data_IF_052184042845
#
_entry.id   IF_052184042845
#
_cell.length_a   1.000
_cell.length_b   1.000
_cell.length_c   1.000
_cell.angle_alpha   90.00
_cell.angle_beta   90.00
_cell.angle_gamma   90.00
#
_symmetry.space_group_name_H-M   'P 1'
#
loop_
_entity.id
_entity.type
_entity.pdbx_description
1 polymer ?
#
# COMPACT_ATOMS: atom_id res chain seq x y z
N UNK A 1 -53.55 -23.37 5.14
CA UNK A 1 -53.05 -22.38 4.74
C UNK A 1 -53.75 -22.05 3.12
N UNK A 2 -54.32 -21.11 3.05
CA UNK A 2 -54.12 -20.54 1.69
C UNK A 2 -53.50 -20.30 0.85
N UNK A 3 -52.72 -20.70 0.43
CA UNK A 3 -51.28 -20.39 -0.79
C UNK A 3 -51.28 -19.30 -1.39
N UNK A 4 -52.71 -18.48 -1.71
CA UNK A 4 -52.76 -17.39 -2.43
C UNK A 4 -53.11 -16.33 -1.40
N UNK A 5 -53.06 -16.39 0.02
CA UNK A 5 -52.88 -15.47 0.79
C UNK A 5 -51.78 -14.70 1.40
N UNK A 6 -51.72 -13.32 0.97
CA UNK A 6 -50.73 -12.43 1.05
C UNK A 6 -49.69 -12.85 2.24
N UNK A 7 -50.64 -13.90 3.75
CA UNK A 7 -49.90 -14.03 4.90
C UNK A 7 -49.31 -15.46 4.80
N UNK A 8 -49.00 -16.06 3.95
CA UNK A 8 -48.64 -17.86 3.17
C UNK A 8 -47.66 -16.67 2.02
N UNK A 9 -47.43 -16.12 1.36
CA UNK A 9 -46.62 -15.59 0.62
C UNK A 9 -45.34 -14.73 1.57
N UNK A 10 -45.59 -13.84 2.31
CA UNK A 10 -44.77 -13.42 3.37
C UNK A 10 -44.00 -14.38 4.17
N UNK A 11 -44.85 -15.32 4.65
CA UNK A 11 -44.20 -16.40 5.26
C UNK A 11 -42.88 -17.16 4.93
N UNK A 12 -43.53 -17.88 3.54
CA UNK A 12 -43.12 -18.44 2.36
C UNK A 12 -41.12 -17.75 2.24
N UNK A 13 -41.37 -16.04 2.13
CA UNK A 13 -40.48 -15.41 1.01
C UNK A 13 -39.20 -15.35 2.71
N UNK A 14 -40.07 -15.08 3.99
CA UNK A 14 -39.15 -14.60 5.11
C UNK A 14 -38.36 -16.51 5.43
N UNK A 15 -39.14 -17.68 5.46
CA UNK A 15 -38.42 -19.00 5.12
C UNK A 15 -37.18 -19.30 4.69
N UNK A 16 -37.95 -19.09 3.42
CA UNK A 16 -36.68 -18.82 1.98
C UNK A 16 -35.23 -18.07 2.18
N UNK A 17 -35.30 -16.73 2.93
CA UNK A 17 -34.36 -15.82 2.75
C UNK A 17 -33.89 -16.05 4.03
N UNK A 18 -34.21 -16.90 4.89
CA UNK A 18 -33.67 -16.89 6.31
C UNK A 18 -32.66 -18.61 5.73
N UNK A 19 -33.60 -18.86 5.69
CA UNK A 19 -32.72 -20.36 5.17
C UNK A 19 -31.60 -20.37 4.08
N UNK A 20 -31.20 -19.42 3.16
CA UNK A 20 -30.39 -18.98 2.17
C UNK A 20 -29.31 -18.15 3.16
N UNK A 21 -29.67 -17.67 3.77
CA UNK A 21 -28.87 -16.24 5.00
C UNK A 21 -28.07 -17.35 5.78
N UNK A 22 -28.88 -18.00 6.43
CA UNK A 22 -28.37 -19.22 7.22
C UNK A 22 -27.01 -20.04 6.58
N UNK A 23 -27.35 -20.97 5.24
CA UNK A 23 -26.89 -21.41 4.44
C UNK A 23 -25.23 -21.05 3.75
N UNK A 24 -25.53 -19.17 3.46
CA UNK A 24 -24.53 -18.04 3.11
C UNK A 24 -22.92 -17.89 4.55
N UNK A 25 -24.21 -17.90 5.58
CA UNK A 25 -23.18 -17.57 6.79
C UNK A 25 -22.37 -19.20 7.13
N UNK A 26 -23.08 -19.98 7.04
CA UNK A 26 -22.49 -21.16 7.34
C UNK A 26 -21.22 -21.57 6.14
N UNK A 27 -21.41 -20.86 5.13
CA UNK A 27 -20.49 -21.33 4.22
C UNK A 27 -19.06 -20.34 4.04
N UNK A 28 -19.69 -18.80 4.65
CA UNK A 28 -18.69 -17.72 4.87
C UNK A 28 -17.77 -18.28 5.94
N UNK A 29 -18.30 -18.68 7.11
CA UNK A 29 -17.62 -19.36 8.12
C UNK A 29 -16.39 -20.22 8.15
N UNK A 30 -17.38 -21.37 7.61
CA UNK A 30 -16.37 -22.29 7.14
C UNK A 30 -14.82 -22.38 6.35
N UNK A 31 -15.26 -21.30 5.67
CA UNK A 31 -14.42 -20.75 4.27
C UNK A 31 -13.14 -19.68 4.75
N UNK A 32 -13.45 -18.83 6.04
CA UNK A 32 -13.19 -17.68 6.52
C UNK A 32 -11.37 -18.16 6.94
N UNK A 33 -11.09 -19.24 7.37
CA UNK A 33 -9.47 -19.35 7.55
C UNK A 33 -8.90 -19.12 6.43
N UNK A 34 -9.52 -20.38 5.76
CA UNK A 34 -8.84 -20.10 4.11
C UNK A 34 -8.77 -19.16 3.51
N UNK A 35 -9.40 -18.57 3.36
CA UNK A 35 -9.80 -16.52 2.68
C UNK A 35 -8.48 -15.65 3.20
N UNK A 36 -8.51 -15.62 4.86
CA UNK A 36 -7.40 -15.45 5.16
C UNK A 36 -6.38 -15.36 5.13
N UNK A 37 -6.07 -16.87 5.32
CA UNK A 37 -4.60 -17.71 5.02
C UNK A 37 -4.16 -17.32 3.51
N UNK A 38 -5.25 -17.10 2.32
CA UNK A 38 -5.24 -16.89 1.19
C UNK A 38 -4.60 -15.34 0.65
N UNK A 39 -5.70 -14.66 1.46
CA UNK A 39 -4.84 -13.02 1.77
C UNK A 39 -3.79 -12.64 1.79
N UNK A 40 -3.39 -13.34 2.82
CA UNK A 40 -1.83 -13.28 3.68
C UNK A 40 -1.33 -13.35 2.81
N UNK A 41 -1.27 -15.02 2.05
CA UNK A 41 0.02 -15.44 0.70
C UNK A 41 -0.23 -14.60 0.00
N UNK A 42 -1.17 -13.36 -0.82
CA UNK A 42 -0.83 -12.59 -1.40
C UNK A 42 -0.52 -11.74 -1.18
N UNK A 43 -0.88 -10.96 -0.17
CA UNK A 43 -0.10 -9.89 0.21
C UNK A 43 1.72 -10.02 0.34
N UNK A 44 2.12 -11.54 1.30
CA UNK A 44 3.64 -11.85 1.31
C UNK A 44 3.96 -11.92 -0.14
N UNK A 45 3.48 -12.54 -1.32
CA UNK A 45 3.70 -12.60 -2.68
C UNK A 45 4.15 -11.39 -3.27
N UNK A 46 2.97 -10.24 -3.34
CA UNK A 46 3.21 -8.78 -3.54
C UNK A 46 4.37 -7.69 -3.23
N UNK A 47 4.54 -8.46 -1.69
CA UNK A 47 5.90 -7.53 -1.30
C UNK A 47 6.92 -8.38 -1.90
N UNK A 48 7.48 -9.86 -1.85
CA UNK A 48 8.68 -10.48 -2.80
C UNK A 48 8.49 -10.02 -3.87
N UNK A 49 7.48 -10.02 -4.97
CA UNK A 49 7.33 -9.02 -6.22
C UNK A 49 7.99 -7.63 -5.92
N UNK A 50 7.63 -6.92 -5.32
CA UNK A 50 7.74 -5.15 -5.16
C UNK A 50 9.49 -5.08 -4.36
N UNK A 51 9.71 -6.09 -3.71
CA UNK A 51 11.57 -6.55 -3.50
C UNK A 51 12.37 -7.18 -3.92
N UNK A 52 12.18 -7.42 -5.31
CA UNK A 52 12.58 -8.09 -6.24
C UNK A 52 12.74 -9.60 -6.10
N UNK A 53 11.97 -10.28 -4.91
CA UNK A 53 12.80 -12.13 -4.58
C UNK A 53 11.94 -12.80 -5.40
N UNK A 54 10.71 -12.23 -6.25
CA UNK A 54 9.88 -13.34 -6.73
C UNK A 54 9.42 -12.08 -7.82
N UNK A 55 9.47 -13.06 -9.00
CA UNK A 55 8.97 -12.38 -10.20
C UNK A 55 7.78 -13.26 -11.17
N UNK A 56 6.77 -12.85 -11.23
CA UNK A 56 5.48 -13.94 -11.58
C UNK A 56 5.80 -14.86 -12.97
N UNK A 57 6.31 -14.05 -13.39
CA UNK A 57 6.53 -14.02 -15.17
C UNK A 57 7.71 -15.23 -15.95
N UNK A 58 9.15 -15.27 -14.60
CA UNK A 58 10.51 -15.90 -14.64
C UNK A 58 10.17 -17.27 -13.43
N UNK A 59 9.71 -17.20 -11.87
CA UNK A 59 8.98 -17.70 -11.13
C UNK A 59 7.86 -18.45 -11.42
N UNK A 60 7.51 -19.05 -12.67
CA UNK A 60 6.05 -20.25 -12.72
C UNK A 60 6.12 -21.61 -12.04
N UNK A 61 7.11 -21.93 -11.88
CA UNK A 61 7.03 -23.33 -11.21
C UNK A 61 7.29 -22.88 -9.60
N UNK A 62 7.24 -21.69 -9.37
CA UNK A 62 7.50 -21.78 -7.35
C UNK A 62 6.35 -22.19 -7.04
N UNK A 63 6.51 -23.10 -6.24
CA UNK A 63 5.15 -23.77 -4.85
C UNK A 63 5.02 -22.82 -4.06
N UNK A 64 3.79 -22.34 -3.68
CA UNK A 64 3.41 -21.65 -2.52
C UNK A 64 4.31 -21.70 -1.28
N UNK A 65 4.95 -22.81 -0.98
CA UNK A 65 6.02 -23.22 0.15
C UNK A 65 6.93 -22.68 -0.18
N UNK A 66 7.71 -22.17 -1.07
CA UNK A 66 9.23 -22.19 -1.87
C UNK A 66 8.72 -20.12 -1.62
N UNK A 67 7.83 -19.60 -1.92
CA UNK A 67 7.09 -18.67 -1.45
C UNK A 67 7.30 -17.69 -0.16
N UNK A 68 6.48 -18.73 0.28
CA UNK A 68 6.62 -18.70 1.56
C UNK A 68 7.60 -18.86 2.49
N UNK A 69 8.66 -19.66 2.53
CA UNK A 69 9.95 -19.86 2.95
C UNK A 69 10.71 -18.30 2.19
N UNK A 70 10.57 -18.43 1.13
CA UNK A 70 11.58 -17.06 0.69
C UNK A 70 11.13 -15.71 2.24
N UNK A 71 9.60 -15.67 2.14
CA UNK A 71 9.24 -14.62 2.81
C UNK A 71 10.27 -14.54 4.16
N UNK A 72 9.74 -15.76 4.62
CA UNK A 72 10.46 -15.82 6.42
C UNK A 72 12.26 -15.99 6.27
N UNK A 73 12.50 -16.66 5.01
CA UNK A 73 14.35 -16.13 4.92
C UNK A 73 14.97 -14.33 5.22
N UNK A 74 14.04 -13.81 4.40
CA UNK A 74 14.51 -12.39 3.69
C UNK A 74 13.76 -11.46 4.13
N UNK A 75 12.65 -11.02 4.72
CA UNK A 75 12.26 -10.41 5.10
C UNK A 75 11.46 -10.37 6.85
N UNK A 76 12.28 -8.75 7.24
CA UNK A 76 12.13 -8.81 8.18
C UNK A 76 10.62 -7.26 8.35
N UNK A 77 9.68 -7.84 9.19
CA UNK A 77 8.93 -6.92 8.92
C UNK A 77 8.74 -6.06 10.84
N UNK A 78 8.44 -5.29 10.39
CA UNK A 78 8.30 -4.14 11.81
C UNK A 78 6.73 -3.58 11.41
N UNK A 79 6.23 -3.28 12.97
CA UNK A 79 4.99 -2.16 13.23
C UNK A 79 6.09 -1.23 13.78
N UNK A 80 5.77 0.22 13.38
CA UNK A 80 6.05 1.45 13.59
C UNK A 80 4.93 2.46 14.36
N UNK A 81 5.63 3.19 15.14
CA UNK A 81 4.54 4.23 15.66
C UNK A 81 4.46 5.32 14.63
N UNK A 82 4.02 6.20 14.12
CA UNK A 82 3.64 7.08 13.64
C UNK A 82 3.57 8.73 14.53
N UNK A 83 4.65 9.59 15.02
CA UNK A 83 4.80 10.55 15.51
C UNK A 83 4.15 11.63 14.78
N UNK A 84 3.55 12.51 15.40
CA UNK A 84 2.50 13.75 14.47
C UNK A 84 3.01 15.12 15.47
N UNK A 85 3.48 15.76 15.01
CA UNK A 85 3.60 17.54 15.53
C UNK A 85 2.55 18.87 15.34
N UNK A 86 1.74 19.59 15.89
CA UNK A 86 1.83 20.42 15.27
C UNK A 86 3.07 21.57 15.07
N UNK A 87 3.37 21.96 13.49
CA UNK A 87 4.19 22.93 13.19
C UNK A 87 3.94 23.52 12.65
N UNK A 88 4.36 25.25 12.81
CA UNK A 88 4.44 26.61 12.59
C UNK A 88 4.91 26.68 11.53
N UNK A 89 4.29 26.65 10.28
CA UNK A 89 5.21 26.94 9.18
C UNK A 89 5.21 28.04 8.56
N UNK A 90 6.16 28.96 8.07
CA UNK A 90 5.67 30.40 7.46
C UNK A 90 5.56 31.10 5.83
N UNK A 91 4.17 31.01 5.75
CA UNK A 91 3.45 31.33 4.79
C UNK A 91 3.38 32.53 3.58
N UNK A 92 4.00 32.96 3.03
CA UNK A 92 4.27 33.92 2.50
C UNK A 92 3.28 34.24 1.59
N UNK A 93 1.77 34.77 1.77
CA UNK A 93 1.18 35.71 0.66
C UNK A 93 0.57 37.10 0.73
N UNK A 94 1.29 37.42 -0.99
CA UNK A 94 0.92 39.29 -0.78
C UNK A 94 1.70 40.06 0.05
N UNK A 95 3.21 39.93 0.12
CA UNK A 95 3.82 40.39 0.78
C UNK A 95 4.09 40.31 2.43
N UNK A 96 3.07 39.77 2.71
CA UNK A 96 2.92 39.21 4.36
C UNK A 96 3.31 37.87 4.32
N UNK A 97 4.76 37.60 5.84
CA UNK A 97 4.31 36.83 6.28
C UNK A 97 3.43 35.85 6.98
N UNK A 98 2.44 34.85 7.21
CA UNK A 98 1.66 34.64 8.05
C UNK A 98 2.39 33.27 8.68
N UNK A 99 2.13 33.07 9.95
CA UNK A 99 2.27 31.38 10.43
C UNK A 99 1.44 30.43 10.42
N UNK A 100 0.90 29.55 9.58
CA UNK A 100 -0.16 27.92 9.51
C UNK A 100 0.62 27.56 10.47
N UNK A 101 -0.44 26.82 11.40
CA UNK A 101 -0.35 25.32 12.15
C UNK A 101 -0.48 24.45 11.19
N UNK A 102 0.58 23.74 10.58
CA UNK A 102 0.21 22.18 10.40
C UNK A 102 0.37 21.09 10.83
N UNK A 103 0.05 19.71 10.92
CA UNK A 103 0.27 18.60 11.44
C UNK A 103 1.71 18.12 10.08
N UNK A 104 2.91 17.71 10.87
CA UNK A 104 3.65 17.16 10.23
C UNK A 104 4.02 15.42 11.11
N UNK A 105 4.15 14.70 10.49
CA UNK A 105 5.39 13.65 10.56
C UNK A 105 6.31 13.68 11.31
N UNK A 106 6.21 14.06 12.26
CA UNK A 106 8.62 14.17 13.07
C UNK A 106 9.15 12.95 13.47
N UNK A 107 8.67 11.70 13.63
CA UNK A 107 9.16 10.64 13.36
C UNK A 107 7.98 9.14 13.12
N UNK A 108 8.62 8.20 13.30
CA UNK A 108 8.25 7.15 13.02
C UNK A 108 9.38 6.16 13.99
N UNK A 109 8.53 5.51 15.32
CA UNK A 109 9.21 5.14 16.27
C UNK A 109 9.34 3.37 16.25
N UNK A 110 10.05 2.47 16.31
CA UNK A 110 9.85 1.30 16.64
C UNK A 110 9.18 0.23 17.45
N UNK A 111 8.14 -0.48 17.31
CA UNK A 111 7.19 -0.61 18.18
C UNK A 111 7.86 -2.17 18.56
N UNK A 112 7.70 -2.69 19.57
CA UNK A 112 7.96 -4.41 20.04
C UNK A 112 6.93 -5.36 19.75
N UNK A 113 6.03 -4.88 19.08
CA UNK A 113 5.37 -5.84 18.13
C UNK A 113 5.05 -6.21 16.78
N UNK A 114 4.27 -7.70 16.25
CA UNK A 114 5.25 -8.11 15.33
C UNK A 114 3.69 -7.74 14.33
N UNK A 115 4.21 -8.11 12.59
CA UNK A 115 3.51 -7.46 11.93
C UNK A 115 1.76 -8.22 11.85
N UNK A 116 2.05 -9.51 12.21
CA UNK A 116 1.11 -10.39 12.59
C UNK A 116 0.43 -9.59 12.88
N UNK A 117 0.52 -8.97 14.11
CA UNK A 117 -0.20 -8.24 15.22
C UNK A 117 -1.23 -6.97 14.77
N UNK A 118 -1.10 -6.33 13.86
CA UNK A 118 -0.62 -5.05 13.72
C UNK A 118 -2.45 -4.67 13.51
N UNK A 119 -3.52 -5.85 12.45
CA UNK A 119 -4.51 -5.35 12.33
C UNK A 119 -5.13 -5.25 13.41
N UNK A 120 -5.18 -6.42 14.85
CA UNK A 120 -5.33 -6.09 15.78
C UNK A 120 -4.84 -5.16 16.85
N UNK A 121 -3.72 -4.46 16.51
CA UNK A 121 -3.16 -3.67 17.43
C UNK A 121 -4.34 -1.98 16.65
N UNK A 122 -4.63 -2.01 15.33
CA UNK A 122 -5.07 -0.85 14.52
C UNK A 122 -6.12 -0.70 15.14
N UNK A 123 -7.45 -2.22 15.45
CA UNK A 123 -8.40 -2.49 15.38
C UNK A 123 -8.32 -1.58 17.37
N UNK A 124 -7.50 -2.21 18.15
CA UNK A 124 -7.67 -1.33 19.62
C UNK A 124 -7.20 -0.07 19.53
N UNK A 125 -6.72 0.12 19.15
CA UNK A 125 -6.35 1.65 18.81
C UNK A 125 -7.43 2.61 18.43
N UNK A 126 -8.43 1.91 17.66
CA UNK A 126 -9.45 2.53 16.29
C UNK A 126 -10.83 2.37 18.36
N UNK A 127 -10.66 1.82 18.93
CA UNK A 127 -11.30 1.77 20.05
C UNK A 127 -11.40 3.27 21.11
N UNK A 128 -10.28 4.02 20.92
CA UNK A 128 -9.68 4.51 21.71
C UNK A 128 -10.84 6.16 21.43
N UNK A 129 -10.06 6.99 22.67
CA UNK A 129 -10.45 8.57 21.85
C UNK A 129 -9.79 9.01 20.94
N UNK A 130 -10.09 9.99 19.79
CA UNK A 130 -9.24 10.20 18.85
C UNK A 130 -7.91 11.18 19.33
N UNK A 131 -7.82 11.66 20.48
CA UNK A 131 -6.56 12.54 20.82
C UNK A 131 -5.96 11.21 21.46
N UNK A 132 -5.78 10.14 21.69
CA UNK A 132 -5.24 9.10 22.22
C UNK A 132 -5.02 7.76 21.21
N UNK A 133 -4.89 8.26 19.98
CA UNK A 133 -4.85 6.60 18.97
C UNK A 133 -3.52 6.96 18.72
N UNK A 134 -3.16 5.73 18.24
CA UNK A 134 -1.49 5.98 17.66
C UNK A 134 -1.75 5.26 16.64
N UNK A 135 -1.38 6.36 15.47
CA UNK A 135 -1.05 5.64 14.15
C UNK A 135 0.07 4.88 14.02
N UNK A 136 -0.45 3.36 13.89
CA UNK A 136 0.67 2.60 13.35
C UNK A 136 0.35 1.89 12.09
N UNK A 137 2.03 1.92 11.02
CA UNK A 137 2.15 1.11 10.31
C UNK A 137 2.70 0.53 9.77
N UNK A 138 3.27 -0.40 9.05
CA UNK A 138 3.80 -1.30 8.22
C UNK A 138 5.00 -1.00 7.80
N UNK A 139 6.46 -1.34 8.24
CA UNK A 139 7.42 -1.41 7.58
C UNK A 139 8.05 -2.89 7.09
N UNK A 140 8.31 -3.40 5.76
CA UNK A 140 8.98 -4.71 5.42
C UNK A 140 10.16 -4.85 4.52
N UNK A 141 10.83 -5.04 5.30
CA UNK A 141 12.64 -4.99 5.19
C UNK A 141 13.32 -6.18 4.93
N UNK A 142 13.74 -6.24 3.42
CA UNK A 142 14.48 -7.37 2.71
C UNK A 142 16.15 -7.08 3.76
N UNK A 143 16.59 -8.32 3.94
CA UNK A 143 17.35 -8.54 4.11
C UNK A 143 18.22 -9.55 3.40
N UNK A 144 19.77 -9.08 3.67
CA UNK A 144 20.80 -10.45 2.25
C UNK A 144 20.78 -11.51 3.47
N UNK A 145 21.34 -12.27 2.64
CA UNK A 145 22.37 -13.60 3.86
C UNK A 145 23.03 -13.48 5.25
N UNK A 146 23.60 -11.72 5.17
CA UNK A 146 24.27 -11.39 6.51
C UNK A 146 23.63 -10.40 7.20
N UNK A 147 22.19 -10.59 6.81
CA UNK A 147 21.16 -9.78 8.13
C UNK A 147 21.18 -8.24 7.61
N UNK A 148 21.57 -7.69 6.57
CA UNK A 148 21.60 -6.37 6.30
C UNK A 148 20.59 -6.22 5.03
N UNK A 149 19.98 -4.71 5.54
CA UNK A 149 19.13 -4.07 4.77
C UNK A 149 19.41 -3.60 3.61
N UNK A 150 18.89 -4.54 2.24
CA UNK A 150 18.94 -4.12 0.96
C UNK A 150 17.63 -3.01 0.34
N UNK A 151 16.55 -3.35 0.58
CA UNK A 151 14.92 -2.88 0.22
C UNK A 151 14.31 -2.33 1.37
N UNK A 152 13.49 -1.84 1.20
CA UNK A 152 12.70 -1.21 2.02
C UNK A 152 11.17 -1.23 1.74
N UNK A 153 10.38 -1.67 1.94
CA UNK A 153 8.89 -2.11 1.69
C UNK A 153 7.76 -1.49 2.06
N UNK A 154 7.03 -0.96 1.53
CA UNK A 154 5.95 0.59 2.43
C UNK A 154 4.26 -0.21 1.87
N UNK A 155 3.38 -0.18 2.35
CA UNK A 155 2.17 -0.52 2.09
C UNK A 155 1.56 0.97 1.64
N UNK A 156 0.98 0.99 0.67
CA UNK A 156 0.76 2.17 -0.16
C UNK A 156 -0.75 2.19 -0.45
N UNK A 157 -1.65 3.11 -0.15
CA UNK A 157 -2.78 2.81 -0.45
C UNK A 157 -3.76 4.06 -0.47
N UNK A 158 -4.99 4.34 -1.54
CA UNK A 158 -5.97 5.88 -1.77
C UNK A 158 -7.22 5.18 -3.16
N UNK A 159 -7.50 6.55 -3.17
CA UNK A 159 -8.39 6.12 -4.23
C UNK A 159 -8.66 6.38 -5.64
N UNK A 160 -8.67 5.50 -6.17
CA UNK A 160 -8.64 5.37 -7.32
C UNK A 160 -9.82 6.11 -7.97
N UNK A 161 -10.83 5.85 -8.92
CA UNK A 161 -11.86 5.56 -9.44
C UNK A 161 -13.33 5.11 -8.76
N UNK A 162 -13.15 4.11 -8.80
CA UNK A 162 -14.19 3.15 -8.24
C UNK A 162 -14.33 2.83 -7.17
N UNK A 163 -12.54 3.12 -6.45
CA UNK A 163 -12.56 1.96 -5.11
C UNK A 163 -10.95 2.64 -4.20
N UNK A 164 -10.74 1.80 -3.43
CA UNK A 164 -9.32 2.11 -3.10
C UNK A 164 -8.26 0.97 -3.64
N UNK A 165 -7.35 1.31 -4.51
CA UNK A 165 -6.55 0.31 -4.48
C UNK A 165 -5.42 0.11 -3.03
N UNK A 166 -4.76 -0.71 -3.36
CA UNK A 166 -3.64 -1.74 -2.19
C UNK A 166 -2.76 -1.95 -3.00
N UNK A 167 -1.53 -1.59 -2.38
CA UNK A 167 -0.32 -2.40 -3.08
C UNK A 167 0.92 -2.44 -2.10
N UNK A 168 1.84 -2.18 -2.86
CA UNK A 168 3.36 -2.10 -2.08
C UNK A 168 4.31 -1.32 -2.77
N UNK A 169 5.04 -0.76 -2.30
CA UNK A 169 6.18 0.24 -3.23
C UNK A 169 7.35 -0.05 -2.38
N UNK A 170 8.58 -0.35 -2.91
CA UNK A 170 9.98 -1.13 -2.58
C UNK A 170 11.14 -0.05 -2.84
N UNK A 171 11.83 0.53 -2.15
CA UNK A 171 13.11 1.76 -2.34
C UNK A 171 14.17 0.37 -1.92
N UNK A 172 15.11 1.01 -2.93
CA UNK A 172 16.23 0.23 -2.92
C UNK A 172 17.00 1.15 -1.35
N UNK A 173 18.15 0.42 -0.79
CA UNK A 173 18.89 0.48 0.74
C UNK A 173 19.28 1.84 0.52
N UNK A 174 19.64 2.86 -0.20
CA UNK A 174 19.32 4.23 -0.83
C UNK A 174 18.50 5.18 -0.19
N UNK A 175 16.95 3.89 0.11
CA UNK A 175 15.85 4.75 0.33
C UNK A 175 15.03 5.97 -0.64
N UNK A 176 15.99 6.05 -2.20
CA UNK A 176 15.53 6.81 -2.82
C UNK A 176 14.89 6.27 -4.31
N UNK A 177 15.62 5.26 -4.50
CA UNK A 177 15.73 4.28 -6.14
C UNK A 177 14.36 3.44 -5.78
N UNK A 178 13.41 3.89 -6.32
CA UNK A 178 12.80 2.47 -6.75
C UNK A 178 12.64 1.52 -7.00
N UNK A 179 12.88 0.14 -6.05
CA UNK A 179 13.16 -1.34 -6.37
C UNK A 179 11.73 -1.87 -7.44
N UNK A 180 10.60 -1.51 -6.59
CA UNK A 180 9.46 -2.18 -7.91
C UNK A 180 8.18 -1.58 -6.99
N UNK A 181 6.96 -1.76 -7.21
CA UNK A 181 6.00 -1.31 -7.50
C UNK A 181 4.89 -2.20 -7.40
N UNK A 182 3.76 -2.73 -6.41
CA UNK A 182 2.44 -3.87 -6.88
C UNK A 182 1.45 -3.52 -6.00
N UNK A 183 0.04 -3.78 -6.86
CA UNK A 183 -1.19 -3.69 -6.57
C UNK A 183 -1.80 -4.77 -6.67
N UNK A 184 -2.53 -5.16 -5.17
CA UNK A 184 -3.13 -7.15 -4.78
C UNK A 184 -4.69 -6.29 -4.79
N UNK A 185 -4.57 -5.31 -4.48
CA UNK A 185 -6.30 -4.97 -4.66
C UNK A 185 -6.88 -3.50 -5.01
N UNK A 186 -7.71 -4.01 -5.68
CA UNK A 186 -8.74 -2.63 -6.88
C UNK A 186 -9.90 -3.04 -6.91
N UNK A 187 -10.78 -2.34 -7.07
CA UNK A 187 -11.80 -2.03 -7.92
C UNK A 187 -12.33 -1.11 -9.42
N UNK A 188 -10.69 -1.04 -9.98
CA UNK A 188 -10.79 -0.69 -11.14
C UNK A 188 -11.32 -1.50 -12.36
N UNK A 189 -11.57 -1.05 -13.70
CA UNK A 189 -11.95 -1.27 -14.40
C UNK A 189 -11.15 -2.37 -15.34
N UNK A 190 -11.04 -3.35 -15.34
CA UNK A 190 -9.99 -3.76 -16.14
C UNK A 190 -9.81 -3.46 -17.85
N UNK A 191 -9.23 -3.38 -18.45
CA UNK A 191 -8.09 -2.66 -19.28
C UNK A 191 -8.39 -1.35 -19.27
N UNK A 192 -8.60 -0.72 -18.20
CA UNK A 192 -8.69 1.23 -17.93
C UNK A 192 -7.72 0.97 -16.37
N UNK A 193 -8.78 1.58 -15.72
CA UNK A 193 -7.65 1.69 -14.45
C UNK A 193 -7.17 0.52 -13.70
N UNK A 194 -7.61 -0.49 -14.05
CA UNK A 194 -7.67 -1.84 -13.91
C UNK A 194 -5.91 -2.49 -14.03
N UNK A 195 -5.47 -1.38 -15.42
CA UNK A 195 -3.92 -1.72 -15.78
C UNK A 195 -3.29 -1.36 -14.47
N UNK A 196 -3.22 -0.73 -13.63
CA UNK A 196 -1.96 -0.84 -12.49
C UNK A 196 -2.16 -2.04 -12.07
N UNK A 197 -2.15 -3.25 -12.15
CA UNK A 197 -1.96 -4.72 -12.00
C UNK A 197 -0.82 -5.44 -13.41
N UNK A 198 -1.03 -4.39 -14.20
CA UNK A 198 -0.33 -4.92 -15.31
C UNK A 198 1.57 -4.31 -15.13
N UNK A 199 2.64 -6.20 -15.44
CA UNK A 199 3.63 -6.12 -14.96
C UNK A 199 4.49 -4.90 -15.71
N UNK A 200 4.20 -4.77 -16.75
CA UNK A 200 4.96 -4.17 -17.97
C UNK A 200 4.14 -2.47 -17.56
N UNK A 201 3.82 -2.45 -17.08
CA UNK A 201 2.99 -0.84 -16.27
C UNK A 201 4.07 -0.56 -14.82
N UNK A 202 3.76 -1.61 -14.34
CA UNK A 202 4.69 -1.98 -12.30
C UNK A 202 6.44 -1.80 -13.37
N UNK A 203 6.61 -2.67 -13.84
CA UNK A 203 8.35 -2.11 -14.42
C UNK A 203 8.58 -1.24 -14.96
N UNK A 204 7.71 -0.34 -15.21
CA UNK A 204 8.40 1.44 -15.23
C UNK A 204 8.54 1.71 -14.29
N UNK A 205 8.25 1.61 -13.39
CA UNK A 205 8.52 1.92 -11.65
C UNK A 205 9.61 2.02 -11.14
N UNK A 206 10.53 0.91 -12.06
CA UNK A 206 11.74 0.36 -11.33
C UNK A 206 13.28 1.22 -11.85
N UNK A 207 13.63 1.88 -11.22
CA UNK A 207 14.93 2.51 -10.90
C UNK A 207 14.29 4.15 -11.15
N UNK A 208 13.60 4.54 -11.13
CA UNK A 208 12.93 5.75 -10.36
C UNK A 208 13.33 6.59 -9.13
N UNK A 209 13.06 7.37 -9.26
CA UNK A 209 13.60 8.18 -8.57
C UNK A 209 12.62 9.17 -7.03
N UNK A 210 12.34 9.37 -6.07
CA UNK A 210 11.40 9.30 -5.13
C UNK A 210 12.03 11.32 -4.57
N UNK A 211 13.31 11.28 -5.11
CA UNK A 211 14.09 12.76 -4.61
C UNK A 211 14.87 13.37 -5.54
N UNK A 212 14.93 14.62 -5.63
CA UNK A 212 15.45 15.66 -6.20
C UNK A 212 16.65 15.75 -5.85
N UNK A 213 17.49 16.40 -6.85
CA UNK A 213 18.99 16.47 -7.10
C UNK A 213 19.87 17.14 -5.67
N UNK A 214 18.53 17.84 -4.91
CA UNK A 214 18.55 18.35 -3.69
C UNK A 214 18.16 17.63 -2.54
N UNK A 215 17.77 16.21 -2.59
CA UNK A 215 17.26 15.17 -1.93
C UNK A 215 15.84 15.50 -1.01
N UNK A 216 15.25 16.45 -1.61
CA UNK A 216 13.70 16.90 -0.93
C UNK A 216 12.97 15.82 -1.79
N UNK A 217 11.84 15.16 -0.71
CA UNK A 217 10.94 14.02 -1.29
C UNK A 217 10.18 14.76 -2.61
N UNK A 218 10.17 14.14 -3.84
CA UNK A 218 9.18 15.35 -4.91
C UNK A 218 8.07 13.73 -5.27
N UNK A 219 8.58 12.32 -5.40
CA UNK A 219 7.57 10.79 -5.20
C UNK A 219 8.18 10.83 -6.79
N UNK A 220 7.54 9.84 -7.50
CA UNK A 220 7.05 9.25 -9.04
C UNK A 220 5.42 9.68 -9.12
N UNK A 221 5.56 9.88 -10.06
CA UNK A 221 4.21 10.37 -10.73
C UNK A 221 3.81 9.76 -11.76
N UNK A 222 2.73 9.55 -11.96
CA UNK A 222 1.61 8.98 -13.38
C UNK A 222 1.59 10.31 -14.16
N UNK A 223 2.66 10.08 -15.60
CA UNK A 223 1.82 11.07 -16.32
C UNK A 223 0.85 10.86 -17.08
N UNK A 224 0.10 12.10 -17.30
CA UNK A 224 -0.74 12.15 -18.68
C UNK A 224 -0.12 11.56 -20.24
N UNK A 225 -0.46 10.78 -20.56
CA UNK A 225 0.32 10.32 -21.61
C UNK A 225 1.60 9.30 -21.49
N UNK A 226 2.42 9.17 -22.45
CA UNK A 226 4.23 8.78 -22.29
C UNK A 226 5.02 9.57 -21.29
N UNK A 227 6.17 8.77 -21.04
CA UNK A 227 7.00 9.46 -20.62
C UNK A 227 8.22 10.07 -21.66
N UNK A 228 8.54 10.66 -21.56
CA UNK A 228 9.44 11.63 -22.84
C UNK A 228 10.94 11.09 -21.95
N UNK A 229 11.51 9.80 -22.39
CA UNK A 229 12.89 9.90 -21.74
C UNK A 229 14.09 10.79 -22.29
N UNK A 230 13.75 11.78 -23.03
CA UNK A 230 14.61 13.11 -23.40
C UNK A 230 14.71 13.76 -22.38
N UNK A 231 13.57 13.79 -21.43
CA UNK A 231 13.14 15.00 -20.34
C UNK A 231 13.94 14.15 -19.60
N UNK A 232 15.32 14.70 -18.55
CA UNK A 232 15.74 14.16 -17.30
C UNK A 232 14.93 13.86 -16.18
N UNK A 233 14.02 14.90 -15.94
CA UNK A 233 12.75 14.66 -14.73
C UNK A 233 11.65 14.06 -14.84
N UNK A 234 11.22 13.56 -16.21
CA UNK A 234 10.31 12.70 -16.60
C UNK A 234 10.92 11.17 -16.74
N UNK A 235 12.04 10.95 -17.19
CA UNK A 235 13.06 9.62 -17.10
C UNK A 235 13.03 9.42 -15.83
N UNK A 236 13.22 10.32 -14.62
CA UNK A 236 13.64 9.98 -13.10
C UNK A 236 12.45 9.93 -12.20
N UNK A 237 11.36 10.67 -12.47
CA UNK A 237 10.39 10.75 -11.81
C UNK A 237 8.92 10.41 -12.16
N UNK A 238 8.87 9.56 -13.26
CA UNK A 238 7.24 9.90 -14.49
C UNK A 238 7.31 8.00 -14.46
N UNK A 239 6.38 7.87 -14.82
CA UNK A 239 6.04 6.73 -15.51
C UNK A 239 4.76 7.09 -16.47
N UNK A 240 4.88 6.24 -17.16
CA UNK A 240 3.62 6.68 -18.43
C UNK A 240 2.08 6.34 -17.73
N UNK A 241 1.15 7.47 -18.18
CA UNK A 241 -0.75 7.09 -17.95
C UNK A 241 -1.04 5.91 -18.43
N UNK A 242 -2.02 5.48 -18.21
CA UNK A 242 -3.08 4.38 -17.96
C UNK A 242 -3.54 5.15 -19.31
N UNK A 243 -4.29 4.69 -20.11
CA UNK A 243 -5.07 5.20 -21.12
C UNK A 243 -6.45 4.81 -20.62
N UNK A 244 -6.93 6.34 -20.61
CA UNK A 244 -8.98 6.04 -20.14
C UNK A 244 -8.63 6.13 -18.47
N UNK A 245 -7.65 6.09 -17.72
CA UNK A 245 -7.98 6.01 -16.24
C UNK A 245 -6.90 7.52 -15.60
N UNK A 246 -7.54 8.53 -16.20
CA UNK A 246 -7.14 10.14 -15.59
C UNK A 246 -7.36 10.02 -14.30
N UNK A 247 -8.15 9.24 -13.59
CA UNK A 247 -8.49 9.61 -12.07
C UNK A 247 -7.84 8.66 -11.72
N UNK A 248 -7.63 7.39 -11.58
CA UNK A 248 -6.93 6.93 -10.79
C UNK A 248 -5.22 6.78 -11.07
N UNK A 249 -4.57 7.05 -12.64
CA UNK A 249 -3.51 7.68 -12.39
C UNK A 249 -3.10 8.83 -11.14
N UNK A 250 -4.23 9.82 -11.40
CA UNK A 250 -4.15 10.82 -10.41
C UNK A 250 -4.08 10.49 -9.07
N UNK A 251 -4.77 9.40 -8.90
CA UNK A 251 -4.81 8.74 -7.21
C UNK A 251 -4.14 8.01 -6.70
N UNK A 252 -3.10 7.47 -7.81
CA UNK A 252 -2.04 6.43 -7.26
C UNK A 252 -1.19 7.67 -7.17
N UNK A 253 -0.50 8.59 -7.97
CA UNK A 253 0.40 9.41 -7.77
C UNK A 253 0.21 10.32 -6.69
N UNK A 254 -1.25 10.63 -6.00
CA UNK A 254 -1.56 11.46 -4.91
C UNK A 254 -0.96 11.11 -3.43
N UNK A 255 -1.55 9.41 -3.61
CA UNK A 255 -1.15 8.47 -2.27
C UNK A 255 -0.11 7.73 -2.29
N UNK A 256 0.73 7.56 -3.14
CA UNK A 256 2.26 7.51 -3.39
C UNK A 256 3.04 8.54 -2.48
N UNK A 257 2.68 9.78 -3.17
CA UNK A 257 3.70 10.39 -2.44
C UNK A 257 3.24 11.23 -0.83
N UNK A 258 1.75 10.82 -0.53
CA UNK A 258 1.02 10.48 1.00
C UNK A 258 1.68 9.75 1.71
N UNK A 259 1.79 8.54 1.53
CA UNK A 259 2.20 7.27 1.75
C UNK A 259 4.13 7.47 2.08
N UNK A 260 5.06 7.72 0.84
CA UNK A 260 5.91 8.25 1.38
C UNK A 260 6.65 9.38 1.83
N UNK A 261 5.72 10.23 2.24
CA UNK A 261 5.93 11.15 2.74
C UNK A 261 6.07 10.75 4.25
N UNK A 262 5.12 10.05 5.03
CA UNK A 262 5.01 9.30 6.16
C UNK A 262 6.22 8.62 6.81
N UNK A 263 6.92 8.29 5.96
CA UNK A 263 8.11 7.50 6.40
C UNK A 263 9.44 7.93 5.94
N UNK A 264 9.02 9.55 5.32
CA UNK A 264 10.81 10.07 5.17
C UNK A 264 11.24 10.39 6.03
N UNK A 265 10.67 10.94 7.00
CA UNK A 265 11.87 11.27 8.41
C UNK A 265 12.74 9.92 8.89
N UNK A 266 12.05 8.03 9.02
CA UNK A 266 12.70 7.01 8.95
C UNK A 266 13.24 7.12 7.53
N UNK A 267 13.30 7.55 6.60
CA UNK A 267 14.07 7.27 5.39
C UNK A 267 15.21 7.91 5.34
N UNK A 268 15.35 8.99 6.06
CA UNK A 268 16.53 9.92 6.44
C UNK A 268 17.24 9.73 7.38
N UNK A 269 16.82 9.14 8.26
CA UNK A 269 17.46 8.61 9.70
C UNK A 269 18.24 7.46 9.12
N UNK A 270 18.06 6.28 8.16
CA UNK A 270 19.13 5.34 7.55
C UNK A 270 20.08 6.37 6.72
N UNK A 271 19.49 6.94 5.94
CA UNK A 271 20.47 7.55 4.98
C UNK A 271 21.45 8.21 5.64
N UNK A 272 21.28 8.98 7.16
CA UNK A 272 21.97 9.59 7.88
C UNK A 272 23.37 8.84 8.20
N UNK A 273 22.99 7.86 8.63
CA UNK A 273 23.79 6.95 9.03
C UNK A 273 24.63 5.98 7.84
N UNK A 274 24.28 5.84 7.00
CA UNK A 274 24.71 5.25 5.56
C UNK A 274 26.19 6.26 4.91
N UNK A 275 26.12 7.62 5.25
CA UNK A 275 27.20 8.68 4.98
C UNK A 275 28.07 8.37 5.98
#
# INVERSE_FOLDING_TARGET
>A
MDKNSNSFTIMFAVVVCFVLAVGLAATYSSLETKIEANMSFDKQKNILVAVGLYDPDEDVDKTRAQIEASYERYMSDKVLEVVRKMVKIPVKSGGTTSEIEREEVVGLIDTPHDYADLADLQREESKKPEAERKELVSLHVRVDDQGEAVAYCIPISGYGLWGTLYGFLALKADCDQVQGITFYKHKETPGLGGEVDNRKWQLQWQSKKVRDAKGRLVSVTVKKGKVDDGVEIERLHQVDGLAGATITCNGVTNFVRKDLATYETYFQSIRSKRK
#
